data_IF_663444779225
#
_entry.id   IF_663444779225
#
_cell.length_a   1.000
_cell.length_b   1.000
_cell.length_c   1.000
_cell.angle_alpha   90.00
_cell.angle_beta   90.00
_cell.angle_gamma   90.00
#
_symmetry.space_group_name_H-M   'P 1'
#
loop_
_entity.id
_entity.type
_entity.pdbx_description
1 polymer ?
#
# COMPACT_ATOMS: atom_id res chain seq x y z
N UNK A 1 -25.31 -12.19 10.13
CA UNK A 1 -25.31 -12.60 8.60
C UNK A 1 -23.79 -12.84 7.84
N UNK A 2 -23.53 -13.28 7.08
CA UNK A 2 -22.96 -13.69 6.28
C UNK A 2 -22.40 -12.40 5.51
N UNK A 3 -21.02 -12.00 5.34
CA UNK A 3 -20.16 -10.74 4.67
C UNK A 3 -20.76 -10.86 3.13
N UNK A 4 -21.09 -11.84 2.39
CA UNK A 4 -21.36 -11.94 0.84
C UNK A 4 -22.74 -11.18 0.88
N UNK A 5 -23.36 -11.57 2.15
CA UNK A 5 -24.87 -11.14 1.41
C UNK A 5 -25.16 -9.91 2.43
N UNK A 6 -24.34 -9.17 2.81
CA UNK A 6 -24.65 -7.78 3.31
C UNK A 6 -24.36 -7.04 1.96
N UNK A 7 -22.78 -7.64 1.52
CA UNK A 7 -22.39 -6.91 0.32
C UNK A 7 -23.91 -6.82 -0.82
N UNK A 8 -24.18 -8.15 -0.86
CA UNK A 8 -25.06 -8.01 -2.26
C UNK A 8 -26.60 -7.30 -1.53
N UNK A 9 -26.57 -7.12 -0.82
CA UNK A 9 -28.11 -6.35 0.20
C UNK A 9 -27.60 -4.62 -0.49
N UNK A 10 -26.22 -4.59 0.20
CA UNK A 10 -26.00 -3.42 0.19
C UNK A 10 -25.82 -2.54 -1.20
N UNK A 11 -25.50 -3.33 -2.28
CA UNK A 11 -24.99 -3.58 -3.63
C UNK A 11 -26.79 -2.91 -4.31
N UNK A 12 -27.83 -3.57 -3.95
CA UNK A 12 -28.94 -3.75 -4.40
C UNK A 12 -29.61 -2.58 -4.02
N UNK A 13 -29.58 -2.51 -2.85
CA UNK A 13 -30.18 -0.81 -2.26
C UNK A 13 -29.34 0.64 -2.37
N UNK A 14 -28.02 0.35 -2.74
CA UNK A 14 -27.70 1.57 -3.98
C UNK A 14 -28.05 1.57 -4.66
N UNK A 15 -27.84 0.58 -6.07
CA UNK A 15 -28.71 0.74 -7.58
C UNK A 15 -30.37 1.28 -7.18
N UNK A 16 -31.06 0.23 -6.53
CA UNK A 16 -32.55 1.13 -6.16
C UNK A 16 -32.51 2.51 -5.39
N UNK A 17 -31.78 3.31 -5.15
CA UNK A 17 -31.23 4.55 -4.16
C UNK A 17 -31.05 5.13 -5.40
N UNK A 18 -30.03 5.02 -6.04
CA UNK A 18 -29.78 5.75 -7.75
C UNK A 18 -30.89 5.75 -8.33
N UNK A 19 -31.50 5.17 -9.36
CA UNK A 19 -32.27 4.59 -10.35
C UNK A 19 -33.46 5.28 -9.67
N UNK A 20 -33.91 5.74 -8.56
CA UNK A 20 -35.25 5.98 -8.26
C UNK A 20 -34.70 7.50 -7.78
N UNK A 21 -33.39 7.89 -7.47
CA UNK A 21 -33.36 9.31 -7.20
C UNK A 21 -33.15 10.04 -8.71
N UNK A 22 -32.29 9.56 -9.20
CA UNK A 22 -31.27 10.19 -10.20
C UNK A 22 -30.01 10.97 -10.03
N UNK A 23 -29.53 10.84 -8.52
CA UNK A 23 -28.40 11.63 -8.56
C UNK A 23 -27.11 11.44 -8.52
N UNK A 24 -26.68 9.59 -8.97
CA UNK A 24 -26.12 9.82 -9.62
C UNK A 24 -26.14 8.00 -10.51
N UNK A 25 -25.34 7.92 -11.18
CA UNK A 25 -25.90 6.10 -11.73
C UNK A 25 -24.89 5.58 -10.77
N UNK A 26 -25.72 4.53 -10.86
CA UNK A 26 -25.38 3.95 -9.43
C UNK A 26 -23.90 2.48 -10.53
N UNK A 27 -24.05 2.29 -11.49
CA UNK A 27 -22.48 1.66 -12.37
C UNK A 27 -21.56 2.47 -12.10
N UNK A 28 -21.39 3.73 -11.60
CA UNK A 28 -20.55 4.25 -11.82
C UNK A 28 -19.86 4.68 -10.27
N UNK A 29 -20.77 4.51 -9.15
CA UNK A 29 -20.75 4.57 -7.92
C UNK A 29 -20.14 3.05 -7.38
N UNK A 30 -20.54 2.14 -7.85
CA UNK A 30 -20.12 0.53 -8.05
C UNK A 30 -18.87 0.41 -8.25
N UNK A 31 -18.38 0.85 -9.26
CA UNK A 31 -16.88 0.87 -9.97
C UNK A 31 -16.06 1.75 -8.77
N UNK A 32 -16.37 2.61 -7.85
CA UNK A 32 -15.91 3.22 -6.76
C UNK A 32 -16.09 3.76 -5.51
N UNK A 33 -16.68 2.80 -4.97
CA UNK A 33 -17.66 3.57 -3.89
C UNK A 33 -16.49 4.15 -3.18
N UNK A 34 -15.79 3.87 -2.91
CA UNK A 34 -14.41 4.71 -1.92
C UNK A 34 -14.48 6.10 -2.32
N UNK A 35 -14.60 6.29 -3.89
CA UNK A 35 -14.79 7.97 -4.48
C UNK A 35 -16.53 8.59 -3.61
N UNK A 36 -17.02 7.81 -3.21
CA UNK A 36 -18.30 8.26 -2.62
C UNK A 36 -18.39 8.56 -1.18
N UNK A 37 -17.34 8.19 -0.42
CA UNK A 37 -17.29 8.02 0.67
C UNK A 37 -17.64 9.24 1.47
N UNK A 38 -17.55 10.45 0.44
CA UNK A 38 -17.77 11.85 0.86
C UNK A 38 -19.10 12.54 -0.22
N UNK A 39 -20.18 11.76 0.11
CA UNK A 39 -20.81 12.25 -0.94
C UNK A 39 -21.97 13.09 0.31
N UNK A 40 -22.48 14.83 -0.62
CA UNK A 40 -23.39 15.03 -0.42
C UNK A 40 -24.94 14.37 -0.12
N UNK A 41 -24.79 13.06 -0.55
CA UNK A 41 -25.93 12.35 -0.43
C UNK A 41 -25.77 11.05 0.95
N UNK A 42 -25.97 11.23 1.56
CA UNK A 42 -25.60 10.37 3.52
C UNK A 42 -26.54 9.01 2.81
N UNK A 43 -27.10 8.87 1.91
CA UNK A 43 -27.56 7.31 1.85
C UNK A 43 -27.00 6.60 0.32
N UNK A 44 -25.77 7.89 -0.22
CA UNK A 44 -25.42 7.00 -0.74
C UNK A 44 -23.65 6.87 -0.08
N UNK A 45 -23.38 7.85 0.87
CA UNK A 45 -21.62 7.82 1.38
C UNK A 45 -22.43 6.55 2.26
N UNK A 46 -23.28 6.94 2.74
CA UNK A 46 -23.30 5.31 3.91
C UNK A 46 -23.27 4.20 3.32
N UNK A 47 -24.14 3.40 2.13
CA UNK A 47 -23.96 2.19 1.67
C UNK A 47 -22.87 2.42 0.67
N UNK A 48 -21.75 3.50 0.41
CA UNK A 48 -20.37 3.26 -0.28
C UNK A 48 -19.32 2.38 1.03
N UNK A 49 -19.76 3.31 2.33
CA UNK A 49 -18.88 3.11 3.12
C UNK A 49 -19.10 1.21 3.63
N UNK A 50 -20.43 0.72 3.86
CA UNK A 50 -20.59 -0.23 3.91
C UNK A 50 -20.14 -1.30 2.73
N UNK A 51 -19.93 -0.84 1.41
CA UNK A 51 -19.63 -2.49 -0.20
C UNK A 51 -18.29 -1.87 0.25
N UNK A 52 -17.51 -0.80 0.73
CA UNK A 52 -16.32 -1.01 0.91
C UNK A 52 -15.83 -1.53 1.75
N UNK A 53 -16.12 -1.42 3.18
CA UNK A 53 -15.50 -2.35 4.26
C UNK A 53 -16.11 -3.51 3.91
N UNK A 54 -17.10 -4.59 3.27
CA UNK A 54 -17.53 -5.60 2.91
C UNK A 54 -16.31 -6.10 1.81
N UNK A 55 -16.14 -5.05 1.20
CA UNK A 55 -15.05 -5.49 0.27
C UNK A 55 -13.34 -6.36 0.72
N UNK A 56 -13.19 -4.74 1.65
CA UNK A 56 -11.64 -5.26 2.71
C UNK A 56 -12.19 -6.58 3.21
N UNK A 57 -13.09 -6.67 3.91
CA UNK A 57 -13.38 -8.08 5.16
C UNK A 57 -13.08 -9.06 3.99
N UNK A 58 -13.63 -9.41 2.69
CA UNK A 58 -13.73 -10.22 1.91
C UNK A 58 -12.09 -10.47 1.66
N UNK A 59 -11.12 -9.14 1.38
CA UNK A 59 -10.06 -9.59 0.50
C UNK A 59 -9.23 -10.23 1.71
N UNK A 60 -9.41 -10.10 3.04
CA UNK A 60 -9.00 -10.36 4.30
C UNK A 60 -8.93 -11.53 3.97
N UNK A 61 -10.47 -12.27 4.08
CA UNK A 61 -10.45 -14.16 3.56
C UNK A 61 -9.53 -14.48 2.62
N UNK A 62 -9.19 -13.53 1.40
CA UNK A 62 -8.21 -14.39 0.09
C UNK A 62 -6.85 -14.32 0.43
N UNK A 63 -6.66 -12.76 1.04
CA UNK A 63 -5.23 -12.47 1.49
C UNK A 63 -5.14 -12.37 2.55
N UNK A 64 -3.57 -12.63 2.90
CA UNK A 64 -3.36 -12.09 4.66
C UNK A 64 -4.01 -10.86 4.71
N UNK A 65 -4.59 -10.71 5.97
CA UNK A 65 -5.13 -9.56 6.86
C UNK A 65 -4.48 -8.62 6.99
N UNK A 66 -3.19 -8.67 7.48
CA UNK A 66 -1.94 -7.69 7.39
C UNK A 66 -1.62 -6.88 5.48
N UNK A 67 -1.36 -8.07 5.08
CA UNK A 67 -1.17 -7.09 3.71
C UNK A 67 -2.64 -6.06 3.37
N UNK A 68 -3.38 -6.34 3.05
CA UNK A 68 -5.05 -5.75 2.99
C UNK A 68 -4.87 -4.40 3.43
N UNK A 69 -4.16 -5.00 5.04
CA UNK A 69 -4.97 -3.25 6.19
C UNK A 69 -3.44 -2.62 5.62
N UNK A 70 -2.25 -3.14 5.39
CA UNK A 70 -0.96 -2.16 5.12
C UNK A 70 -1.21 -1.61 3.52
N UNK A 71 -1.78 -2.38 2.43
CA UNK A 71 -2.14 -1.60 1.01
C UNK A 71 -3.45 -0.69 1.38
N UNK A 72 -3.90 -0.71 2.60
CA UNK A 72 -5.00 0.57 2.33
C UNK A 72 -4.53 1.68 3.07
N UNK A 73 -3.39 1.46 4.27
CA UNK A 73 -2.66 2.87 4.80
C UNK A 73 -1.55 2.98 3.71
N UNK A 74 -0.99 2.55 2.44
CA UNK A 74 -0.23 2.98 1.01
C UNK A 74 -1.36 3.74 0.52
N UNK A 75 -2.08 3.17 -0.28
CA UNK A 75 -3.48 3.80 -0.83
C UNK A 75 -3.95 5.09 -0.46
N UNK A 76 -4.51 5.11 1.30
CA UNK A 76 -4.69 6.31 2.00
C UNK A 76 -3.79 7.15 1.89
N UNK A 77 -2.12 7.14 1.67
CA UNK A 77 -1.40 8.00 1.91
C UNK A 77 -1.26 8.31 0.17
N UNK A 78 -1.09 7.86 -1.07
CA UNK A 78 -1.26 7.56 -2.52
C UNK A 78 -2.58 9.16 -2.61
N UNK A 79 -3.82 8.75 -2.29
CA UNK A 79 -4.90 9.66 -2.47
C UNK A 79 -4.73 11.03 -2.29
N UNK A 80 -3.46 11.38 -1.30
CA UNK A 80 -2.97 12.53 -1.11
C UNK A 80 -1.94 13.17 -2.07
N UNK A 81 -1.87 12.16 -3.07
CA UNK A 81 -0.41 12.98 -3.95
C UNK A 81 -1.44 13.19 -5.25
N UNK A 82 -0.76 13.98 -6.12
CA UNK A 82 -1.31 13.75 -7.57
C UNK A 82 -1.54 12.22 -8.16
N UNK A 83 -1.04 11.02 -7.51
CA UNK A 83 -1.10 10.36 -7.98
C UNK A 83 -2.25 9.16 -8.28
N UNK A 84 -3.15 9.93 -6.95
CA UNK A 84 -4.60 9.38 -7.15
C UNK A 84 -4.24 7.92 -6.13
N UNK A 85 -5.66 7.44 -7.03
CA UNK A 85 -5.59 6.08 -7.00
C UNK A 85 -4.86 4.88 -7.34
N UNK A 86 -4.15 3.60 -6.50
CA UNK A 86 -3.84 2.61 -7.07
C UNK A 86 -4.27 2.09 -8.91
N UNK A 87 -2.88 1.72 -9.17
CA UNK A 87 -3.50 1.38 -11.25
C UNK A 87 -2.66 0.31 -11.44
N UNK A 88 -3.46 -0.29 -12.63
CA UNK A 88 -2.87 -1.45 -13.12
C UNK A 88 -1.78 -0.89 -14.11
N UNK A 89 -0.85 -1.47 -14.18
CA UNK A 89 0.24 -1.09 -15.03
C UNK A 89 0.55 -1.86 -16.75
N UNK A 90 1.05 -1.36 -17.67
CA UNK A 90 0.94 -2.67 -18.83
C UNK A 90 1.16 -3.97 -18.74
N UNK A 91 1.38 -4.30 -17.65
CA UNK A 91 1.97 -5.84 -17.53
C UNK A 91 0.57 -6.66 -16.87
N UNK A 92 -0.11 -5.78 -16.39
CA UNK A 92 -1.39 -6.12 -15.55
C UNK A 92 -1.19 -6.56 -14.04
N UNK A 93 0.18 -5.98 -13.56
CA UNK A 93 0.15 -5.63 -12.10
C UNK A 93 -0.55 -4.21 -11.27
N UNK A 94 -0.84 -4.37 -10.56
CA UNK A 94 -1.17 -3.51 -9.61
C UNK A 94 -0.69 -2.96 -8.98
N UNK A 95 -0.25 -1.32 -8.81
CA UNK A 95 0.59 -0.76 -8.46
C UNK A 95 -0.07 0.55 -7.32
N UNK A 96 0.66 0.31 -6.39
CA UNK A 96 0.34 1.50 -5.16
C UNK A 96 1.69 2.07 -5.21
N UNK A 97 0.77 3.08 -4.67
CA UNK A 97 2.57 4.43 -5.05
C UNK A 97 1.91 5.93 -3.86
N UNK A 98 2.85 6.11 -3.17
CA UNK A 98 2.53 7.46 -2.17
C UNK A 98 4.01 8.63 -2.56
N UNK A 99 4.76 8.15 -3.22
CA UNK A 99 5.67 8.70 -4.01
C UNK A 99 6.75 8.52 -2.99
N UNK A 100 6.74 7.94 -1.87
CA UNK A 100 8.08 7.55 -0.60
C UNK A 100 7.90 5.80 -1.22
N UNK A 101 6.90 5.16 -1.22
CA UNK A 101 6.86 3.44 -0.91
C UNK A 101 5.62 3.06 -2.33
N UNK A 102 6.73 2.39 -2.99
CA UNK A 102 5.71 1.67 -4.22
C UNK A 102 5.56 -0.21 -3.72
N UNK A 103 4.42 -0.72 -4.10
CA UNK A 103 4.31 -1.67 -3.97
C UNK A 103 3.57 -2.04 -5.00
N UNK A 104 4.04 -2.91 -6.03
CA UNK A 104 4.14 -3.66 -7.38
C UNK A 104 3.23 -5.21 -6.83
N UNK A 105 2.32 -5.83 -7.50
CA UNK A 105 1.48 -6.92 -7.22
C UNK A 105 1.22 -7.76 -8.18
N UNK A 106 1.89 -8.67 -8.27
CA UNK A 106 1.73 -9.36 -9.73
C UNK A 106 0.06 -9.72 -9.76
N UNK A 107 -0.56 -10.20 -8.46
CA UNK A 107 -1.99 -10.64 -9.01
C UNK A 107 -2.70 -9.42 -8.21
N UNK A 108 -3.91 -8.59 -8.79
CA UNK A 108 -4.53 -7.36 -8.12
C UNK A 108 -5.14 -8.03 -6.85
N UNK A 109 -5.45 -6.90 -5.69
CA UNK A 109 -6.31 -7.27 -4.61
C UNK A 109 -7.26 -6.26 -5.06
N UNK A 110 -8.89 -6.84 -5.36
CA UNK A 110 -9.91 -6.68 -5.90
C UNK A 110 -10.43 -5.58 -5.23
N UNK A 111 -10.72 -5.17 -3.79
CA UNK A 111 -11.02 -4.88 -2.33
C UNK A 111 -10.41 -3.09 -3.14
N UNK A 112 -9.31 -3.14 -3.90
CA UNK A 112 -9.19 -1.61 -4.37
C UNK A 112 -9.45 -1.15 -5.75
N UNK A 113 -10.53 -0.63 -5.99
CA UNK A 113 -10.04 0.31 -7.43
C UNK A 113 -9.14 0.80 -7.43
N UNK A 114 -8.71 0.61 -9.27
CA UNK A 114 -7.81 0.81 -9.63
C UNK A 114 -7.92 1.43 -11.03
N UNK A 115 -7.23 2.43 -11.13
CA UNK A 115 -6.99 3.36 -12.69
C UNK A 115 -6.40 2.81 -13.88
N UNK A 116 -6.70 3.00 -15.12
CA UNK A 116 -5.51 2.77 -15.88
C UNK A 116 -4.27 3.59 -15.64
N UNK A 117 -2.89 3.01 -16.33
CA UNK A 117 -1.61 3.85 -15.91
C UNK A 117 -1.35 5.00 -16.74
N UNK A 118 -2.41 5.43 -17.65
CA UNK A 118 -2.34 6.62 -18.24
C UNK A 118 -2.04 7.64 -17.24
N UNK A 119 -1.02 8.82 -18.03
CA UNK A 119 -0.54 9.52 -16.72
C UNK A 119 0.11 9.01 -15.46
N UNK A 120 0.68 7.61 -15.39
CA UNK A 120 1.46 7.39 -13.82
C UNK A 120 2.53 7.22 -14.44
N UNK A 121 3.05 6.96 -13.52
CA UNK A 121 4.90 6.80 -13.50
C UNK A 121 4.97 5.16 -14.45
N UNK A 122 6.21 5.37 -14.90
CA UNK A 122 6.73 3.94 -15.40
C UNK A 122 7.83 3.66 -14.26
N UNK A 123 6.44 2.73 -13.44
CA UNK A 123 7.20 1.94 -12.43
C UNK A 123 8.37 0.71 -12.75
N UNK A 124 8.36 0.35 -14.63
CA UNK A 124 9.54 -0.74 -14.15
C UNK A 124 11.08 0.51 -14.50
N UNK A 125 10.81 1.27 -14.88
CA UNK A 125 12.07 2.19 -15.14
C UNK A 125 12.84 2.28 -13.70
N UNK A 126 11.74 2.50 -12.65
CA UNK A 126 12.13 2.52 -11.66
C UNK A 126 12.50 1.13 -11.22
N UNK A 127 12.37 0.15 -11.15
CA UNK A 127 12.19 -1.22 -10.80
C UNK A 127 13.83 -1.67 -11.38
N UNK A 128 13.94 -1.09 -12.52
CA UNK A 128 15.16 -1.40 -13.33
C UNK A 128 15.81 -0.69 -12.73
N UNK A 129 16.09 0.22 -12.07
CA UNK A 129 17.36 0.60 -10.87
C UNK A 129 17.81 0.10 -9.56
N UNK A 130 16.48 -0.29 -9.53
CA UNK A 130 16.33 -1.48 -8.08
C UNK A 130 17.13 -2.49 -8.61
N UNK A 131 16.74 -3.46 -9.20
CA UNK A 131 17.09 -4.40 -9.64
C UNK A 131 18.69 -4.95 -10.13
N UNK A 132 18.98 -3.65 -11.19
CA UNK A 132 20.55 -3.73 -11.19
C UNK A 132 21.30 -2.47 -10.76
N UNK A 133 21.33 -2.36 -9.60
CA UNK A 133 21.97 -0.80 -9.33
C UNK A 133 22.35 -0.76 -8.09
N UNK A 134 22.78 -1.91 -6.92
CA UNK A 134 23.08 -1.84 -5.70
C UNK A 134 23.67 -3.27 -4.87
N UNK A 135 23.76 -2.88 -3.95
CA UNK A 135 24.56 -3.91 -3.19
C UNK A 135 23.18 -4.61 -1.94
N UNK A 136 23.16 -6.17 -1.56
CA UNK A 136 21.92 -6.77 -1.03
C UNK A 136 22.60 -6.31 0.27
N UNK A 137 21.16 -6.41 0.83
CA UNK A 137 21.30 -5.98 2.51
C UNK A 137 20.43 -6.65 2.87
N UNK A 138 20.66 -7.02 4.20
CA UNK A 138 19.73 -8.00 5.39
C UNK A 138 18.60 -7.47 5.83
N UNK A 139 17.77 -8.09 5.62
CA UNK A 139 16.62 -7.35 6.30
C UNK A 139 16.05 -8.05 7.66
N UNK A 140 15.82 -7.39 8.65
CA UNK A 140 15.10 -7.80 10.20
C UNK A 140 14.05 -8.65 9.74
N UNK A 141 13.67 -9.66 10.39
CA UNK A 141 12.50 -9.70 10.87
C UNK A 141 11.34 -8.99 11.07
N UNK A 142 9.84 -9.44 10.90
CA UNK A 142 9.01 -9.40 11.26
C UNK A 142 8.98 -8.91 12.65
N UNK A 143 9.05 -9.54 13.21
CA UNK A 143 8.71 -9.33 14.47
C UNK A 143 10.56 -8.38 15.19
N UNK A 144 11.05 -8.77 14.76
CA UNK A 144 12.64 -8.17 15.31
C UNK A 144 12.03 -6.33 14.60
N UNK A 145 11.14 -6.22 13.78
CA UNK A 145 11.26 -4.65 13.60
C UNK A 145 9.81 -4.03 14.16
N UNK A 146 9.16 -4.89 14.27
CA UNK A 146 7.79 -4.79 15.65
C UNK A 146 8.57 -4.34 16.79
N UNK A 147 9.59 -5.13 17.66
CA UNK A 147 9.93 -4.95 18.70
C UNK A 147 10.23 -3.35 18.54
N UNK A 148 11.38 -3.31 17.53
CA UNK A 148 11.95 -1.79 17.66
C UNK A 148 10.75 -0.90 17.38
N UNK A 149 9.88 -1.10 16.46
CA UNK A 149 9.12 0.18 16.57
C UNK A 149 8.28 0.38 17.68
N UNK A 150 7.80 -0.34 18.30
CA UNK A 150 7.04 -0.73 19.69
C UNK A 150 8.24 0.35 21.09
N UNK A 151 9.46 0.11 21.17
CA UNK A 151 10.57 -0.06 21.62
C UNK A 151 10.91 2.05 21.23
N UNK A 152 10.82 2.40 20.18
CA UNK A 152 10.91 3.60 19.81
C UNK A 152 10.21 4.39 20.33
N UNK A 153 8.97 3.97 20.02
CA UNK A 153 7.76 4.63 20.13
C UNK A 153 7.75 5.00 22.06
N UNK A 154 7.80 3.95 22.95
CA UNK A 154 7.78 4.15 24.20
C UNK A 154 8.73 4.84 24.48
N UNK A 155 9.88 5.20 24.19
CA UNK A 155 11.15 5.96 23.95
C UNK A 155 10.36 7.86 23.71
N UNK A 156 9.79 7.58 22.90
CA UNK A 156 8.98 8.89 21.81
C UNK A 156 9.77 9.37 20.88
N UNK A 157 10.66 8.16 19.97
CA UNK A 157 11.23 8.02 19.10
C UNK A 157 11.05 7.53 18.04
N UNK A 158 9.89 7.74 17.99
CA UNK A 158 8.71 6.73 16.90
C UNK A 158 9.24 6.71 15.57
N UNK A 159 9.61 8.22 15.10
CA UNK A 159 10.00 8.39 14.06
C UNK A 159 11.83 8.45 13.63
N UNK A 160 12.45 7.42 14.31
CA UNK A 160 13.84 7.46 14.60
C UNK A 160 14.13 6.14 13.21
N UNK A 161 15.18 7.02 12.42
CA UNK A 161 14.84 5.56 11.00
C UNK A 161 16.06 4.43 11.37
N UNK A 162 15.87 3.81 10.93
CA UNK A 162 16.28 2.47 10.79
C UNK A 162 17.60 2.45 9.74
N UNK A 163 19.25 2.38 10.31
CA UNK A 163 20.23 2.16 9.74
C UNK A 163 20.30 0.23 9.14
N UNK A 164 20.15 0.18 7.77
CA UNK A 164 20.40 -1.02 7.83
C UNK A 164 21.51 -1.58 6.63
N UNK A 165 22.71 -0.32 6.31
CA UNK A 165 23.81 -0.76 5.89
C UNK A 165 24.44 0.41 5.87
N UNK A 166 25.41 0.79 5.46
CA UNK A 166 26.18 2.10 5.55
C UNK A 166 25.47 2.99 4.22
N UNK A 167 25.12 3.77 4.35
CA UNK A 167 24.21 4.83 3.80
C UNK A 167 22.49 4.34 3.19
N UNK A 168 22.50 3.38 3.51
CA UNK A 168 20.89 2.85 3.63
C UNK A 168 20.65 2.72 4.88
N UNK A 169 19.95 4.15 4.87
CA UNK A 169 19.06 4.45 6.28
C UNK A 169 17.48 5.05 5.57
N UNK A 170 16.42 4.06 6.34
CA UNK A 170 15.29 4.25 5.80
C UNK A 170 14.30 4.53 7.39
N UNK A 171 12.84 4.63 6.99
CA UNK A 171 11.66 5.21 8.00
C UNK A 171 10.82 3.40 7.95
N UNK A 172 11.72 3.22 9.40
CA UNK A 172 11.38 1.60 9.52
C UNK A 172 9.72 1.16 9.47
N UNK A 173 8.24 2.44 9.74
CA UNK A 173 7.16 2.03 9.31
C UNK A 173 6.79 1.70 8.04
N UNK A 174 7.84 2.30 7.07
CA UNK A 174 7.25 1.93 5.77
C UNK A 174 7.88 0.69 5.34
N UNK A 175 8.78 0.40 6.03
CA UNK A 175 9.32 -1.38 5.93
C UNK A 175 8.77 -2.29 6.63
N UNK A 176 8.08 -1.88 7.65
CA UNK A 176 6.93 -2.68 8.05
C UNK A 176 5.76 -3.08 7.19
N UNK A 177 5.38 -2.25 6.92
CA UNK A 177 4.55 -2.26 6.33
C UNK A 177 4.67 -2.72 4.75
N UNK A 178 5.82 -2.83 4.03
CA UNK A 178 6.24 -3.68 2.84
C UNK A 178 6.72 -5.30 3.43
N UNK A 179 7.06 -5.40 4.63
CA UNK A 179 7.19 -6.40 4.93
C UNK A 179 5.83 -7.19 5.14
N UNK A 180 5.31 -6.93 5.36
CA UNK A 180 3.46 -7.47 5.92
C UNK A 180 2.86 -7.93 4.56
N UNK A 181 3.35 -7.06 3.47
CA UNK A 181 2.72 -7.00 1.95
C UNK A 181 3.28 -8.31 0.96
N UNK A 182 4.39 -8.26 1.48
CA UNK A 182 5.41 -8.62 0.52
C UNK A 182 6.50 -10.25 1.41
N UNK A 183 6.18 -11.10 1.21
CA UNK A 183 7.33 -11.99 1.67
C UNK A 183 8.81 -11.47 1.06
N UNK A 184 9.46 -11.32 1.39
CA UNK A 184 10.46 -10.59 1.21
C UNK A 184 11.95 -12.11 0.62
N UNK A 185 12.39 -12.47 -0.26
CA UNK A 185 13.24 -13.19 -0.34
C UNK A 185 14.78 -12.38 -0.76
N UNK A 186 14.24 -11.12 -1.33
CA UNK A 186 15.69 -10.13 -1.52
C UNK A 186 15.32 -9.14 -1.54
N UNK A 187 16.37 -7.83 -0.88
CA UNK A 187 16.59 -6.50 -0.97
C UNK A 187 18.06 -6.33 -1.25
N UNK A 188 18.02 -5.38 -2.07
CA UNK A 188 19.07 -4.87 -2.58
C UNK A 188 18.78 -2.97 -2.78
N UNK A 189 20.22 -2.22 -1.70
CA UNK A 189 19.98 -1.10 -1.61
C UNK A 189 20.82 -0.56 -3.02
N UNK A 190 19.90 0.68 -3.82
CA UNK A 190 20.30 0.90 -4.85
C UNK A 190 20.69 2.30 -4.63
N UNK A 191 22.25 2.70 -4.82
CA UNK A 191 22.80 3.93 -4.38
C UNK A 191 22.46 5.05 -5.59
N UNK A 192 22.06 4.68 -6.82
CA UNK A 192 21.71 5.48 -7.97
C UNK A 192 20.94 6.08 -7.97
N UNK A 193 19.34 5.17 -7.03
CA UNK A 193 18.20 5.57 -7.44
C UNK A 193 17.66 6.03 -5.62
N UNK A 194 18.60 5.98 -4.94
CA UNK A 194 18.53 6.37 -3.38
C UNK A 194 17.16 5.50 -2.93
N UNK A 195 17.07 4.40 -3.29
CA UNK A 195 15.95 3.62 -2.40
C UNK A 195 16.51 2.21 -2.34
N UNK A 196 15.53 1.37 -1.57
CA UNK A 196 15.79 0.31 -1.03
C UNK A 196 14.75 -0.42 -2.01
N UNK A 197 15.02 -1.56 -2.93
CA UNK A 197 14.27 -2.57 -3.73
C UNK A 197 13.86 -4.11 -2.98
N UNK A 198 12.95 -4.65 -2.75
CA UNK A 198 12.67 -5.48 -2.16
C UNK A 198 12.12 -6.45 -3.39
N UNK A 199 11.96 -7.53 -3.21
CA UNK A 199 11.31 -8.76 -4.09
C UNK A 199 11.11 -9.92 -3.29
N UNK A 200 10.07 -10.86 -3.48
CA UNK A 200 9.72 -12.01 -3.01
C UNK A 200 10.22 -13.21 -4.53
N UNK A 201 10.74 -12.66 -5.20
CA UNK A 201 11.40 -13.68 -5.83
C UNK A 201 10.79 -14.14 -6.94
N UNK A 202 9.21 -13.79 -7.08
CA UNK A 202 8.11 -14.64 -7.47
C UNK A 202 7.07 -13.61 -8.50
N UNK A 203 7.48 -12.25 -8.40
CA UNK A 203 6.56 -11.28 -9.07
C UNK A 203 6.08 -9.88 -8.33
N UNK A 204 6.23 -9.92 -7.10
CA UNK A 204 5.79 -9.08 -6.47
C UNK A 204 7.35 -8.04 -6.21
N UNK A 205 6.83 -6.70 -6.25
CA UNK A 205 7.97 -5.92 -5.98
C UNK A 205 7.73 -4.61 -5.18
N UNK A 206 8.81 -4.01 -4.47
CA UNK A 206 8.68 -3.03 -4.00
C UNK A 206 9.70 -2.39 -3.77
N UNK A 207 9.26 -0.83 -4.18
CA UNK A 207 10.92 0.23 -3.39
C UNK A 207 10.44 0.92 -2.16
N UNK A 208 11.22 1.22 -2.12
CA UNK A 208 11.04 2.68 -0.83
C UNK A 208 12.39 3.35 -0.74
N UNK A 209 12.13 4.81 -0.63
CA UNK A 209 12.76 5.96 -1.23
C UNK A 209 13.73 5.93 0.42
N UNK A 210 14.88 6.41 0.76
CA UNK A 210 16.06 6.38 1.79
C UNK A 210 15.67 7.39 1.94
N UNK A 211 15.77 7.51 3.48
CA UNK A 211 15.38 8.91 4.35
C UNK A 211 16.69 10.07 3.78
N UNK A 212 16.70 10.95 3.83
CA UNK A 212 18.42 11.78 3.58
C UNK A 212 18.80 11.71 4.89
N UNK A 213 20.26 11.09 4.86
CA UNK A 213 21.21 11.20 5.58
C UNK A 213 21.71 12.20 6.61
N UNK A 214 21.60 13.83 5.45
CA UNK A 214 21.90 14.64 5.91
C UNK A 214 20.87 15.55 6.98
N UNK A 215 19.39 14.96 7.06
CA UNK A 215 18.69 15.34 7.79
C UNK A 215 18.10 14.36 9.07
N UNK A 216 19.35 13.71 9.38
CA UNK A 216 19.16 12.55 9.85
C UNK A 216 19.99 12.84 11.54
N UNK A 217 19.91 13.43 11.98
CA UNK A 217 21.05 13.09 13.82
C UNK A 217 21.15 11.88 14.46
N UNK A 218 20.31 11.13 14.20
CA UNK A 218 20.34 9.63 14.78
C UNK A 218 19.98 8.85 14.04
N UNK A 219 20.14 7.07 13.78
CA UNK A 219 20.00 6.13 13.29
C UNK A 219 19.63 5.16 14.61
N UNK A 220 18.60 4.59 14.59
CA UNK A 220 18.58 3.07 15.02
C UNK A 220 19.16 1.80 14.35
N UNK A 221 19.83 0.63 14.95
CA UNK A 221 19.70 -0.22 14.06
C UNK A 221 19.07 -1.07 15.05
N UNK A 222 18.68 -2.59 14.39
CA UNK A 222 18.28 -3.90 15.07
C UNK A 222 19.55 -4.55 14.87
N UNK A 223 20.07 -4.95 16.32
CA UNK A 223 21.05 -6.59 16.35
C UNK A 223 20.04 -7.76 16.17
N UNK A 224 20.42 -8.52 15.62
CA UNK A 224 20.15 -9.88 15.21
C UNK A 224 20.20 -10.75 16.45
N UNK A 225 19.46 -10.73 17.70
CA UNK A 225 19.72 -11.84 18.79
C UNK A 225 19.50 -13.20 18.19
#
# INVERSE_FOLDING_TARGET
MKTETVLEHATAALMAYCDSTGHAEAADVLKNPVSYEKSPFPVIENLCHLIADCRFELAKKETKPATVTNLKKIAKRQAKTNLGKPWIDATGRQVFCDKITAVILAKPVEAFDADKAEGKPDMEKILEIGRNGGEEVSLPSLSALKNYLDLKKAEGKKDLPLKLAEGCVINPEYLYEVLNIIDADRAIWAQKGRMLYITDGKNNEAVICLTNPKAVEETGTIEEV
#
